data_IF_931741172381
#
_entry.id   IF_931741172381
#
_cell.length_a   1.000
_cell.length_b   1.000
_cell.length_c   1.000
_cell.angle_alpha   90.00
_cell.angle_beta   90.00
_cell.angle_gamma   90.00
#
_symmetry.space_group_name_H-M   'P 1'
#
loop_
_entity.id
_entity.type
_entity.pdbx_description
1 polymer ?
#
# COMPACT_ATOMS: atom_id res chain seq x y z
N UNK A 1 15.57 2.43 6.56
CA UNK A 1 15.24 1.64 5.51
C UNK A 1 13.76 1.64 5.32
N UNK A 2 12.76 1.36 4.76
CA UNK A 2 11.50 0.69 5.08
C UNK A 2 11.29 -0.22 5.66
N UNK A 3 10.42 -0.03 6.86
CA UNK A 3 9.97 -0.78 7.79
C UNK A 3 8.14 -0.25 8.10
N UNK A 4 7.53 -1.71 8.41
CA UNK A 4 6.37 -1.58 8.73
C UNK A 4 6.18 -0.94 10.34
N UNK A 5 5.09 -0.03 10.34
CA UNK A 5 5.01 0.68 11.98
C UNK A 5 3.94 -0.45 12.72
N UNK A 6 4.22 -0.95 13.26
CA UNK A 6 3.21 -1.69 14.57
C UNK A 6 1.80 -1.31 14.82
N UNK A 7 2.22 0.17 15.50
CA UNK A 7 1.47 0.99 15.90
C UNK A 7 0.37 1.24 14.82
N UNK A 8 0.09 0.99 13.45
CA UNK A 8 -0.67 1.57 12.42
C UNK A 8 -1.88 0.25 12.39
N UNK A 9 -0.95 -1.47 12.29
CA UNK A 9 -1.16 -2.44 12.09
C UNK A 9 -2.57 -2.80 12.35
N UNK A 10 -3.47 -3.40 11.36
CA UNK A 10 -4.46 -4.18 11.79
C UNK A 10 -4.25 -5.75 12.52
N UNK A 11 -5.41 -5.65 13.72
CA UNK A 11 -4.74 -6.27 14.81
C UNK A 11 -4.88 -8.05 13.94
N UNK A 12 -5.13 -8.12 13.24
CA UNK A 12 -4.51 -9.65 12.18
C UNK A 12 -3.28 -9.83 11.32
N UNK A 13 -2.99 -8.40 11.45
CA UNK A 13 -1.45 -8.53 10.73
C UNK A 13 -0.22 -9.01 11.51
N UNK A 14 0.37 -9.73 11.52
CA UNK A 14 1.81 -10.23 11.78
C UNK A 14 2.76 -9.62 11.15
N UNK A 15 3.76 -8.89 11.53
CA UNK A 15 5.07 -8.28 11.07
C UNK A 15 6.21 -9.37 11.58
N UNK A 16 7.02 -9.33 10.72
CA UNK A 16 8.08 -10.20 11.46
C UNK A 16 9.09 -8.95 12.18
N UNK A 17 10.00 -9.99 12.71
CA UNK A 17 10.87 -9.12 14.05
C UNK A 17 11.82 -8.15 13.19
N UNK A 18 12.11 -8.02 11.85
CA UNK A 18 12.81 -6.63 11.70
C UNK A 18 11.95 -5.94 10.88
N UNK A 19 10.57 -6.02 10.65
CA UNK A 19 9.36 -5.16 10.49
C UNK A 19 9.40 -4.60 9.02
N UNK A 20 9.83 -6.07 8.02
CA UNK A 20 9.99 -5.74 6.64
C UNK A 20 9.00 -6.88 6.10
N UNK A 21 8.24 -7.91 6.96
CA UNK A 21 7.09 -8.57 6.43
C UNK A 21 6.02 -8.47 7.06
N UNK A 22 4.80 -8.80 6.18
CA UNK A 22 4.13 -8.84 7.02
C UNK A 22 2.87 -10.07 6.40
N UNK A 23 2.25 -10.68 7.25
CA UNK A 23 1.08 -12.00 6.78
C UNK A 23 -0.04 -11.71 7.67
N UNK A 24 -1.17 -12.16 7.12
CA UNK A 24 -2.38 -12.10 7.51
C UNK A 24 -2.74 -13.16 8.48
N UNK A 25 -2.81 -13.49 9.08
CA UNK A 25 -3.72 -14.39 10.40
C UNK A 25 -5.46 -14.74 10.35
N UNK A 26 -5.77 -15.48 10.78
CA UNK A 26 -7.24 -15.57 11.27
C UNK A 26 -7.56 -15.27 12.76
N UNK A 27 -6.62 -15.50 13.33
CA UNK A 27 -6.88 -14.86 14.74
C UNK A 27 -6.32 -13.20 15.10
N UNK A 28 -7.06 -12.48 15.47
CA UNK A 28 -6.69 -11.24 16.19
C UNK A 28 -5.55 -11.16 17.73
N UNK A 29 -4.16 -10.75 16.84
CA UNK A 29 -3.57 -10.30 18.14
C UNK A 29 -3.69 -9.99 19.36
N UNK A 30 -3.30 -10.19 20.38
CA UNK A 30 -3.64 -8.87 21.89
C UNK A 30 -2.75 -7.66 21.83
N UNK A 31 -3.00 -6.82 20.57
CA UNK A 31 -2.55 -5.15 20.83
C UNK A 31 -3.40 -4.84 21.00
N UNK A 32 -2.58 -3.14 21.78
CA UNK A 32 -4.11 -2.82 22.38
C UNK A 32 -4.39 -1.92 20.93
N UNK A 33 -5.90 -0.89 20.97
CA UNK A 33 -5.66 -0.37 20.14
C UNK A 33 -5.80 1.16 20.50
N UNK A 34 -5.24 2.37 19.47
CA UNK A 34 -5.01 3.25 19.31
C UNK A 34 -5.13 4.13 18.52
N UNK A 35 -5.40 5.51 17.76
CA UNK A 35 -5.61 6.38 17.24
C UNK A 35 -5.15 6.33 15.76
N UNK A 36 -4.11 5.43 15.51
CA UNK A 36 -3.19 5.36 14.40
C UNK A 36 -3.42 3.90 13.59
N UNK A 37 -3.90 3.00 15.01
CA UNK A 37 -4.36 1.53 14.70
C UNK A 37 -5.49 1.33 13.29
N UNK A 38 -5.34 0.91 12.38
CA UNK A 38 -6.24 0.39 11.64
C UNK A 38 -7.27 -1.01 12.53
N UNK A 39 -8.49 -0.57 12.58
CA UNK A 39 -9.38 -1.65 13.24
C UNK A 39 -10.28 -2.41 12.80
N UNK A 40 -10.52 -2.43 11.25
CA UNK A 40 -10.97 -2.96 10.51
C UNK A 40 -10.32 -3.04 9.33
N UNK A 41 -10.05 -2.00 8.35
CA UNK A 41 -8.73 -2.10 7.05
C UNK A 41 -7.91 -2.91 7.49
N UNK A 42 -7.85 -4.31 6.50
CA UNK A 42 -6.44 -5.13 6.50
C UNK A 42 -5.41 -4.40 5.90
N UNK A 43 -5.07 -2.88 6.80
CA UNK A 43 -3.81 -2.03 6.46
C UNK A 43 -2.34 -2.28 7.25
N UNK A 44 -1.64 -1.63 6.83
CA UNK A 44 -0.44 -1.16 8.00
C UNK A 44 0.51 -0.34 6.91
N UNK A 45 0.78 0.72 7.45
CA UNK A 45 1.61 1.69 7.16
C UNK A 45 3.57 1.63 7.57
N UNK A 46 4.07 2.24 6.49
CA UNK A 46 5.69 2.38 6.42
C UNK A 46 5.73 3.16 7.82
N UNK A 47 7.04 3.03 8.60
CA UNK A 47 6.99 4.03 9.98
C UNK A 47 7.91 5.42 9.30
N UNK A 48 8.39 5.49 8.32
CA UNK A 48 8.82 6.64 7.59
C UNK A 48 8.10 6.96 6.06
N UNK A 49 7.40 7.87 6.05
CA UNK A 49 6.95 8.94 5.13
C UNK A 49 7.64 10.14 4.35
N UNK A 50 6.87 10.55 3.22
CA UNK A 50 8.01 11.43 2.75
C UNK A 50 6.74 12.82 2.42
N UNK A 51 7.80 13.83 2.28
CA UNK A 51 7.26 15.05 2.15
C UNK A 51 8.38 16.05 0.69
N UNK A 52 8.60 15.29 0.09
CA UNK A 52 9.46 16.15 -0.81
C UNK A 52 10.32 14.76 -1.31
N UNK A 53 10.72 14.88 -2.97
CA UNK A 53 11.59 13.96 -3.71
C UNK A 53 11.04 13.03 -4.35
N UNK A 54 11.92 11.98 -5.01
CA UNK A 54 11.65 11.04 -5.30
C UNK A 54 11.76 9.77 -4.71
N UNK A 55 11.10 8.85 -4.54
CA UNK A 55 10.93 7.23 -3.41
C UNK A 55 10.99 6.26 -4.82
N UNK A 56 11.61 5.22 -4.14
CA UNK A 56 11.58 3.82 -4.71
C UNK A 56 11.39 2.71 -4.17
N UNK A 57 10.79 2.18 -4.32
CA UNK A 57 10.68 0.32 -2.70
C UNK A 57 9.87 -0.44 -3.52
N UNK A 58 10.80 -1.75 -3.48
CA UNK A 58 10.03 -2.54 -4.26
C UNK A 58 9.19 -3.96 -2.74
N UNK A 59 8.47 -4.25 -3.60
CA UNK A 59 7.21 -5.40 -2.52
C UNK A 59 7.14 -6.65 -3.07
N UNK A 60 7.92 -7.60 -2.27
CA UNK A 60 7.70 -8.83 -3.00
C UNK A 60 6.24 -9.06 -2.61
N UNK A 61 5.28 -10.11 -3.64
CA UNK A 61 4.13 -10.16 -3.21
C UNK A 61 4.07 -11.87 -3.34
N UNK A 62 4.56 -12.61 -4.02
CA UNK A 62 4.95 -13.69 -4.11
C UNK A 62 3.73 -14.53 -4.53
N UNK A 63 3.45 -15.68 -4.18
CA UNK A 63 2.26 -16.10 -4.84
C UNK A 63 1.20 -15.93 -4.23
N UNK A 64 1.04 -14.85 -3.77
CA UNK A 64 -0.26 -14.54 -2.51
C UNK A 64 -1.60 -14.53 -3.07
N UNK A 65 -2.92 -14.84 -3.23
CA UNK A 65 -3.83 -14.78 -3.78
C UNK A 65 -5.05 -13.30 -3.26
N UNK A 66 -4.51 -12.50 -2.56
CA UNK A 66 -5.00 -11.17 -2.37
C UNK A 66 -3.98 -9.98 -1.66
N UNK A 67 -3.57 -9.50 -2.24
CA UNK A 67 -2.72 -8.54 -1.49
C UNK A 67 -3.24 -6.95 -2.14
N UNK A 68 -2.51 -5.87 -1.30
CA UNK A 68 -2.58 -4.50 -1.69
C UNK A 68 -1.09 -4.01 -1.43
N UNK A 69 -0.72 -3.07 -2.48
CA UNK A 69 0.79 -2.30 -2.09
C UNK A 69 0.34 -0.89 -2.74
N UNK A 70 0.96 0.38 -2.50
CA UNK A 70 0.75 1.55 -2.75
C UNK A 70 1.17 2.69 -1.72
N UNK A 71 0.76 3.49 -1.67
CA UNK A 71 0.84 4.88 -0.72
C UNK A 71 -0.82 5.18 0.24
N UNK A 72 -0.29 6.04 1.23
CA UNK A 72 -1.42 6.74 1.69
C UNK A 72 -0.96 8.05 2.12
N UNK A 73 -2.10 9.31 2.58
CA UNK A 73 -1.86 10.04 3.30
C UNK A 73 -1.47 9.79 4.69
N UNK A 74 -1.22 10.25 5.63
CA UNK A 74 -0.33 10.05 6.91
C UNK A 74 -2.20 10.36 7.37
N UNK A 75 -3.25 11.66 6.64
CA UNK A 75 -4.14 12.08 7.52
C UNK A 75 -5.28 10.75 7.05
N UNK A 76 -4.96 9.31 6.21
CA UNK A 76 -5.92 8.47 6.11
C UNK A 76 -6.83 7.95 7.25
N UNK A 77 -8.09 7.70 7.19
CA UNK A 77 -9.26 7.14 8.15
C UNK A 77 -8.90 5.93 8.64
N UNK A 78 -8.34 5.77 10.14
CA UNK A 78 -7.96 4.10 10.45
C UNK A 78 -8.85 3.71 11.19
N UNK A 79 -10.10 4.14 11.46
CA UNK A 79 -11.41 3.25 12.10
C UNK A 79 -12.63 3.18 11.02
N UNK A 80 -13.30 2.11 11.61
CA UNK A 80 -13.81 1.49 10.25
C UNK A 80 -13.26 0.93 9.22
N UNK A 81 -14.38 0.61 8.29
CA UNK A 81 -14.07 -0.06 6.68
C UNK A 81 -13.71 1.67 6.02
N UNK A 82 -12.66 1.43 5.30
CA UNK A 82 -12.60 2.69 4.39
C UNK A 82 -12.15 1.38 2.51
N UNK A 83 -12.76 2.44 2.42
CA UNK A 83 -12.89 2.18 0.47
C UNK A 83 -11.38 3.01 0.11
N UNK A 84 -10.59 1.53 -0.18
CA UNK A 84 -9.23 1.95 -0.89
C UNK A 84 -9.43 2.81 -2.27
N UNK A 85 -8.97 4.32 -2.13
CA UNK A 85 -9.17 4.87 -3.28
C UNK A 85 -8.74 5.89 -3.09
N UNK A 86 -8.10 6.91 -4.33
CA UNK A 86 -7.35 8.32 -4.29
C UNK A 86 -8.42 9.47 -3.31
N UNK A 87 -10.03 9.12 -4.01
CA UNK A 87 -10.81 10.08 -3.00
C UNK A 87 -10.21 10.27 -1.31
N UNK A 88 -10.09 9.22 -0.65
CA UNK A 88 -9.78 8.89 0.72
C UNK A 88 -8.42 9.02 1.14
N UNK A 89 -7.32 9.69 -0.04
CA UNK A 89 -5.77 9.84 -0.11
C UNK A 89 -5.32 8.52 -0.02
N UNK A 90 -5.49 7.22 -0.79
CA UNK A 90 -4.94 6.20 -0.71
C UNK A 90 -4.67 5.74 -2.76
N UNK A 91 -3.53 5.44 -3.06
CA UNK A 91 -3.40 5.33 -4.46
C UNK A 91 -2.14 4.02 -4.15
N UNK A 92 -3.20 2.65 -4.85
CA UNK A 92 -2.77 1.37 -4.29
C UNK A 92 -3.04 0.54 -5.98
N UNK A 93 -2.00 -0.46 -5.79
CA UNK A 93 -2.73 -1.43 -6.90
C UNK A 93 -2.81 -3.27 -5.75
N UNK A 94 -3.58 -3.65 -6.54
CA UNK A 94 -3.56 -5.31 -5.54
C UNK A 94 -4.13 -6.28 -6.66
N UNK A 95 -4.15 -7.64 -6.03
CA UNK A 95 -4.39 -8.81 -6.52
C UNK A 95 -6.39 -8.99 -5.51
N UNK A 96 -6.73 -9.60 -6.47
CA UNK A 96 -7.64 -10.67 -5.08
C UNK A 96 -8.08 -11.78 -6.53
N UNK A 97 -8.00 -12.57 -5.64
CA UNK A 97 -8.04 -14.35 -6.56
C UNK A 97 -7.25 -14.00 -7.89
N UNK A 98 -7.65 -14.33 -9.24
CA UNK A 98 -7.10 -13.74 -10.27
C UNK A 98 -6.78 -12.53 -10.85
N UNK A 99 -7.46 -11.50 -10.46
CA UNK A 99 -7.86 -10.31 -10.61
C UNK A 99 -6.75 -9.12 -10.12
N UNK A 100 -5.84 -8.82 -10.96
CA UNK A 100 -5.20 -7.33 -10.60
C UNK A 100 -6.25 -6.54 -11.27
N UNK A 101 -5.91 -5.31 -10.09
CA UNK A 101 -6.54 -3.58 -9.87
C UNK A 101 -5.73 -2.79 -9.43
N UNK A 102 -5.99 -2.02 -10.33
CA UNK A 102 -5.40 -0.07 -9.55
C UNK A 102 -6.80 -0.38 -8.47
N UNK A 103 -6.97 -0.01 -7.43
CA UNK A 103 -7.59 0.66 -6.48
C UNK A 103 -8.08 2.12 -6.49
N UNK A 104 -8.73 2.70 -7.90
CA UNK A 104 -9.63 3.91 -7.97
C UNK A 104 -11.09 3.33 -7.64
N UNK A 105 -11.68 4.63 -8.30
CA UNK A 105 -13.24 4.48 -7.67
C UNK A 105 -13.64 5.12 -9.29
N UNK A 106 -14.16 3.98 -10.28
CA UNK A 106 -14.71 2.47 -9.69
C UNK A 106 -13.16 2.06 -9.78
N UNK A 107 -13.01 0.74 -9.59
CA UNK A 107 -11.81 0.05 -9.71
C UNK A 107 -11.50 -0.02 -11.41
N UNK A 108 -10.46 -0.28 -11.70
CA UNK A 108 -9.81 -0.57 -12.85
C UNK A 108 -8.59 -1.90 -13.26
N UNK A 109 -9.66 -3.27 -13.59
CA UNK A 109 -8.95 -4.02 -13.91
C UNK A 109 -7.41 -3.74 -14.63
N UNK A 110 -6.83 -4.65 -14.23
CA UNK A 110 -5.21 -4.23 -14.84
C UNK A 110 -4.99 -5.79 -15.45
N UNK A 111 -4.70 -6.21 -16.71
CA UNK A 111 -4.34 -7.02 -17.48
C UNK A 111 -2.71 -7.13 -17.49
N UNK A 112 -2.33 -8.48 -17.05
CA UNK A 112 -0.87 -8.52 -16.95
C UNK A 112 -0.83 -10.06 -17.85
N UNK A 113 0.27 -10.43 -18.42
CA UNK A 113 0.61 -11.49 -18.85
C UNK A 113 1.05 -12.23 -18.36
N UNK A 114 2.29 -11.76 -17.40
CA UNK A 114 2.89 -12.75 -16.19
C UNK A 114 2.46 -12.34 -14.71
N UNK A 115 2.11 -13.11 -13.72
CA UNK A 115 2.01 -12.38 -12.81
C UNK A 115 3.24 -12.46 -12.36
N UNK A 116 3.34 -10.93 -11.74
CA UNK A 116 4.20 -10.11 -11.11
C UNK A 116 4.41 -10.66 -9.50
N UNK A 117 5.94 -11.49 -9.43
CA UNK A 117 6.46 -11.81 -8.09
C UNK A 117 7.16 -10.42 -7.09
N UNK A 118 7.06 -9.21 -7.25
CA UNK A 118 7.82 -8.36 -7.22
C UNK A 118 7.06 -6.73 -7.72
N UNK A 119 6.75 -6.04 -6.95
CA UNK A 119 6.22 -4.43 -7.61
C UNK A 119 7.35 -3.52 -6.99
N UNK A 120 7.35 -2.64 -7.73
CA UNK A 120 8.35 -1.36 -7.82
C UNK A 120 7.12 -0.34 -7.58
N UNK A 121 6.99 0.34 -6.55
CA UNK A 121 6.43 1.22 -6.23
C UNK A 121 7.06 2.63 -6.13
N UNK A 122 6.90 3.78 -7.07
CA UNK A 122 7.68 4.77 -7.64
C UNK A 122 6.62 5.99 -7.16
N UNK A 123 7.35 6.89 -6.15
CA UNK A 123 6.55 8.06 -5.86
C UNK A 123 7.23 9.63 -5.77
N UNK A 124 7.11 10.53 -7.15
CA UNK A 124 6.84 12.24 -7.26
C UNK A 124 6.68 12.40 -6.19
N UNK A 125 7.01 13.16 -5.11
CA UNK A 125 6.13 14.27 -4.68
C UNK A 125 5.91 15.45 -5.39
N UNK A 126 6.94 15.74 -5.65
CA UNK A 126 6.92 17.36 -6.47
C UNK A 126 5.72 17.45 -7.36
N UNK A 127 6.08 16.08 -8.34
CA UNK A 127 4.80 15.89 -9.57
C UNK A 127 3.83 15.48 -9.21
N UNK A 128 3.58 14.69 -8.29
CA UNK A 128 2.22 14.28 -7.58
C UNK A 128 2.08 12.95 -8.52
N UNK A 129 3.06 12.51 -8.48
CA UNK A 129 2.78 11.23 -9.70
C UNK A 129 3.11 9.68 -8.50
N UNK A 130 2.40 8.79 -8.58
CA UNK A 130 2.49 7.09 -8.39
C UNK A 130 2.05 6.78 -9.22
N UNK A 131 3.22 5.44 -9.57
CA UNK A 131 3.22 4.44 -10.54
C UNK A 131 3.91 3.43 -9.85
N UNK A 132 3.56 2.64 -10.68
CA UNK A 132 4.22 0.79 -10.23
C UNK A 132 4.33 0.09 -11.29
N UNK A 133 5.30 -0.84 -11.24
CA UNK A 133 5.79 -1.26 -12.32
C UNK A 133 6.40 -3.14 -11.97
N UNK A 134 6.31 -3.83 -13.01
CA UNK A 134 6.85 -5.18 -12.16
C UNK A 134 7.97 -4.83 -12.15
N UNK A 135 8.92 -5.25 -11.06
CA UNK A 135 10.55 -4.79 -10.69
C UNK A 135 11.36 -6.07 -11.39
N UNK A 136 10.85 -7.00 -11.68
CA UNK A 136 11.92 -8.21 -12.60
C UNK A 136 11.65 -8.16 -13.80
N UNK A 137 10.50 -7.76 -14.41
CA UNK A 137 10.36 -7.66 -15.81
C UNK A 137 10.79 -5.92 -16.40
N UNK A 138 10.56 -5.21 -15.68
CA UNK A 138 10.60 -3.62 -15.67
C UNK A 138 9.64 -2.97 -16.32
N UNK A 139 8.65 -3.99 -16.44
CA UNK A 139 7.20 -3.46 -17.17
C UNK A 139 6.30 -2.70 -16.10
N UNK A 140 5.70 -1.51 -17.30
CA UNK A 140 4.75 -0.76 -16.43
C UNK A 140 3.53 -1.34 -15.95
N UNK A 141 2.85 -1.50 -14.58
CA UNK A 141 1.95 -1.92 -14.17
C UNK A 141 0.38 -0.94 -14.59
N UNK A 142 1.06 0.28 -13.46
CA UNK A 142 -0.42 1.35 -13.66
C UNK A 142 0.69 2.60 -12.94
N UNK A 143 -0.07 3.79 -13.88
CA UNK A 143 0.34 5.13 -13.47
C UNK A 143 -0.94 6.01 -12.73
N UNK A 144 -0.94 6.43 -12.24
CA UNK A 144 -2.08 7.56 -11.27
C UNK A 144 -1.47 8.71 -12.02
N UNK A 145 -3.00 9.54 -12.56
CA UNK A 145 -3.04 10.45 -13.16
C UNK A 145 -2.33 11.67 -11.66
N UNK A 146 -1.26 12.31 -11.93
CA UNK A 146 -0.82 13.26 -10.93
C UNK A 146 -1.43 14.48 -10.09
N UNK A 147 -1.31 14.12 -8.75
CA UNK A 147 -1.92 14.98 -7.97
C UNK A 147 -1.58 15.63 -6.93
N UNK A 148 -1.98 17.00 -6.24
CA UNK A 148 -1.51 17.36 -4.96
C UNK A 148 -1.99 16.51 -3.88
N UNK A 149 -0.40 16.35 -3.46
CA UNK A 149 -0.67 15.83 -1.72
C UNK A 149 -0.70 16.59 -0.60
N UNK A 150 -1.31 18.03 -0.56
CA UNK A 150 -1.44 19.03 -0.14
C UNK A 150 -0.66 19.23 1.06
N UNK A 151 0.74 19.02 0.71
CA UNK A 151 1.74 19.11 1.70
C UNK A 151 1.80 18.10 2.44
N UNK A 152 1.02 17.15 2.57
CA UNK A 152 0.90 15.70 3.69
C UNK A 152 2.03 15.15 3.45
N UNK A 153 2.75 14.09 4.53
CA UNK A 153 3.43 13.47 4.76
C UNK A 153 2.45 11.87 3.93
N UNK A 154 3.36 11.43 2.62
CA UNK A 154 2.90 10.42 2.20
C UNK A 154 3.39 9.09 2.46
N UNK A 155 3.05 8.38 3.24
CA UNK A 155 3.31 6.64 3.82
C UNK A 155 3.11 5.17 2.92
N UNK A 156 4.11 4.87 2.90
CA UNK A 156 4.02 3.70 2.53
C UNK A 156 2.90 2.59 2.68
#
# INVERSE_FOLDING_TARGET
SLTLDPETAHPRLVLSEDLKRVRWEDTRQPVPDNPKRFDSSRCVLGSEGFRTGRHYWEVEVGDGEAWAVGVAKESVRRKGRISVNPKVGIWAVGQCGSQYQALTSPTIPISLLVAPKMIGIYLDYEAGRVAFFDSKNEEPIFTYPPTSFAGEQILP
#
